data_IF_072148426077
#
_entry.id   IF_072148426077
#
_cell.length_a   1.000
_cell.length_b   1.000
_cell.length_c   1.000
_cell.angle_alpha   90.00
_cell.angle_beta   90.00
_cell.angle_gamma   90.00
#
_symmetry.space_group_name_H-M   'P 1'
#
loop_
_entity.id
_entity.type
_entity.pdbx_description
1 polymer ?
#
# COMPACT_ATOMS: atom_id res chain seq x y z
N UNK A 1 -19.60 -54.95 4.46
CA UNK A 1 -18.65 -54.29 3.33
C UNK A 1 -19.01 -52.98 3.14
N UNK A 2 -17.73 -52.53 3.65
CA UNK A 2 -17.53 -50.69 4.01
C UNK A 2 -16.65 -50.12 2.69
N UNK A 3 -17.55 -49.53 1.49
CA UNK A 3 -17.04 -48.64 0.53
C UNK A 3 -17.26 -47.99 0.20
N UNK A 4 -17.05 -46.59 0.35
CA UNK A 4 -17.71 -45.05 0.65
C UNK A 4 -16.97 -43.92 0.89
N UNK A 5 -15.74 -43.97 1.48
CA UNK A 5 -15.13 -42.93 2.21
C UNK A 5 -13.71 -41.89 1.17
N UNK A 6 -13.13 -42.54 0.26
CA UNK A 6 -11.97 -42.35 -0.34
C UNK A 6 -12.35 -41.19 -1.38
N UNK A 7 -13.55 -40.80 -1.51
CA UNK A 7 -14.29 -39.96 -2.49
C UNK A 7 -13.74 -38.58 -2.27
N UNK A 8 -13.81 -38.10 -0.96
CA UNK A 8 -14.08 -36.54 -0.56
C UNK A 8 -13.08 -35.90 0.36
N UNK A 9 -12.20 -36.71 0.65
CA UNK A 9 -10.87 -36.03 1.04
C UNK A 9 -9.69 -35.79 -0.20
N UNK A 10 -9.68 -36.64 -1.35
CA UNK A 10 -9.34 -36.31 -2.27
C UNK A 10 -9.07 -35.45 -3.60
N UNK A 11 -10.99 -34.85 -2.88
CA UNK A 11 -11.21 -33.81 -3.84
C UNK A 11 -10.80 -32.30 -3.37
N UNK A 12 -10.90 -32.30 -1.71
CA UNK A 12 -10.41 -31.04 -0.70
C UNK A 12 -9.23 -30.79 -0.75
N UNK A 13 -8.11 -32.13 -1.04
CA UNK A 13 -6.64 -31.97 -1.12
C UNK A 13 -5.87 -31.20 -2.93
N UNK A 14 -7.19 -31.57 -3.78
CA UNK A 14 -7.09 -30.49 -4.56
C UNK A 14 -7.27 -29.45 -5.10
N UNK A 15 -8.19 -28.95 -4.40
CA UNK A 15 -8.83 -27.66 -4.12
C UNK A 15 -7.61 -26.89 -3.11
N UNK A 16 -7.21 -27.40 -1.95
CA UNK A 16 -6.24 -26.54 -1.26
C UNK A 16 -5.11 -26.88 -2.31
N UNK A 17 -4.15 -27.48 -2.66
CA UNK A 17 -3.30 -27.92 -3.74
C UNK A 17 -3.51 -26.62 -4.82
N UNK A 18 -4.71 -26.31 -5.22
CA UNK A 18 -5.30 -25.26 -6.69
C UNK A 18 -5.03 -24.30 -5.62
N UNK A 19 -5.41 -23.96 -4.82
CA UNK A 19 -5.34 -22.39 -4.07
C UNK A 19 -4.06 -22.14 -3.73
N UNK A 20 -3.15 -23.32 -3.07
CA UNK A 20 -2.05 -22.35 -2.62
C UNK A 20 -0.98 -22.28 -3.94
N UNK A 21 -1.05 -23.34 -4.63
CA UNK A 21 -0.62 -22.78 -6.11
C UNK A 21 -0.81 -21.17 -6.75
N UNK A 22 -2.03 -21.07 -6.87
CA UNK A 22 -2.92 -20.20 -7.21
C UNK A 22 -2.13 -18.71 -6.32
N UNK A 23 -2.17 -18.98 -4.65
CA UNK A 23 -1.78 -18.12 -4.04
C UNK A 23 0.02 -17.60 -4.37
N UNK A 24 0.94 -18.68 -4.65
CA UNK A 24 2.47 -18.88 -5.01
C UNK A 24 2.33 -17.81 -6.43
N UNK A 25 1.80 -18.54 -7.23
CA UNK A 25 1.38 -17.80 -8.39
C UNK A 25 1.58 -16.54 -8.44
N UNK A 26 0.32 -15.95 -7.33
CA UNK A 26 0.33 -14.58 -7.33
C UNK A 26 1.11 -13.83 -6.45
N UNK A 27 1.86 -14.52 -5.32
CA UNK A 27 2.91 -13.82 -4.82
C UNK A 27 4.36 -13.76 -6.34
N UNK A 28 3.88 -14.69 -6.78
CA UNK A 28 5.51 -14.70 -7.68
C UNK A 28 4.73 -13.74 -9.07
N UNK A 29 3.61 -13.49 -9.35
CA UNK A 29 3.41 -12.58 -10.37
C UNK A 29 3.50 -11.37 -10.12
N UNK A 30 3.46 -11.15 -8.64
CA UNK A 30 3.93 -9.59 -7.98
C UNK A 30 5.49 -9.75 -7.16
N UNK A 31 6.03 -10.16 -7.33
CA UNK A 31 7.39 -9.77 -7.25
C UNK A 31 7.87 -9.88 -8.67
N UNK A 32 7.28 -10.65 -9.81
CA UNK A 32 7.97 -10.04 -11.23
C UNK A 32 7.31 -8.50 -12.19
N UNK A 33 6.00 -8.42 -11.19
CA UNK A 33 6.08 -7.21 -11.34
C UNK A 33 6.45 -6.01 -11.07
N UNK A 34 7.04 -6.00 -9.58
CA UNK A 34 7.73 -5.17 -9.07
C UNK A 34 9.30 -5.05 -9.20
N UNK A 35 9.82 -6.03 -9.86
CA UNK A 35 11.09 -6.38 -10.75
C UNK A 35 10.88 -6.03 -12.12
N UNK A 36 10.03 -6.00 -13.01
CA UNK A 36 9.62 -5.26 -13.61
C UNK A 36 9.26 -3.87 -13.90
N UNK A 37 8.77 -3.38 -12.87
CA UNK A 37 9.16 -2.19 -12.51
C UNK A 37 10.29 -1.63 -12.20
N UNK A 38 11.52 -2.45 -11.29
CA UNK A 38 12.64 -2.13 -10.69
C UNK A 38 13.38 -2.03 -12.39
N UNK A 39 12.88 -2.88 -13.34
CA UNK A 39 14.03 -2.77 -14.98
C UNK A 39 13.43 -2.02 -15.46
N UNK A 40 11.96 -1.46 -15.76
CA UNK A 40 11.76 -0.18 -16.14
C UNK A 40 12.18 0.82 -16.10
N UNK A 41 12.18 1.60 -14.35
CA UNK A 41 12.84 2.38 -13.69
C UNK A 41 14.68 2.20 -14.35
N UNK A 42 14.87 1.12 -14.43
CA UNK A 42 16.93 1.32 -14.65
C UNK A 42 16.49 1.59 -15.92
N UNK A 43 16.35 1.25 -16.78
CA UNK A 43 16.08 1.01 -18.65
C UNK A 43 15.51 2.45 -18.87
N UNK A 44 14.63 3.15 -18.07
CA UNK A 44 14.69 4.38 -18.65
C UNK A 44 15.67 5.24 -18.04
N UNK A 45 16.70 4.88 -16.39
CA UNK A 45 17.47 6.07 -16.55
C UNK A 45 18.84 5.59 -17.44
N UNK A 46 18.77 4.36 -18.13
CA UNK A 46 19.98 4.25 -18.98
C UNK A 46 19.53 5.07 -20.06
N UNK A 47 18.18 4.80 -20.50
CA UNK A 47 18.04 5.49 -21.92
C UNK A 47 18.09 7.28 -22.12
N UNK A 48 17.71 7.85 -20.41
CA UNK A 48 18.33 9.09 -20.13
C UNK A 48 19.59 9.38 -20.46
N UNK A 49 20.48 8.44 -19.71
CA UNK A 49 21.81 8.63 -19.59
C UNK A 49 22.53 8.46 -21.23
N UNK A 50 21.95 7.94 -22.25
CA UNK A 50 22.55 7.50 -23.30
C UNK A 50 22.04 8.80 -24.68
N UNK A 51 20.54 9.25 -23.86
CA UNK A 51 20.03 10.54 -24.87
C UNK A 51 21.37 11.79 -24.13
N UNK A 52 21.58 11.93 -22.90
CA UNK A 52 22.52 12.89 -22.54
C UNK A 52 23.80 13.13 -22.84
N UNK A 53 24.77 11.66 -23.61
CA UNK A 53 26.04 10.97 -24.08
C UNK A 53 25.98 11.59 -25.16
N UNK A 54 24.69 11.16 -25.92
CA UNK A 54 24.73 11.75 -27.59
C UNK A 54 24.64 13.07 -27.68
N UNK A 55 24.05 13.72 -26.55
CA UNK A 55 24.79 15.38 -26.81
C UNK A 55 25.87 16.31 -26.80
N UNK A 56 26.87 15.13 -26.85
CA UNK A 56 28.25 15.81 -27.18
C UNK A 56 29.03 14.93 -27.87
N UNK A 57 29.12 16.22 -29.04
CA UNK A 57 30.56 16.52 -29.35
C UNK A 57 30.57 18.26 -30.23
N UNK A 58 30.75 19.60 -30.02
CA UNK A 58 31.49 20.05 -30.45
C UNK A 58 31.10 21.59 -30.37
N UNK A 59 32.01 22.48 -29.95
CA UNK A 59 32.48 24.19 -29.86
C UNK A 59 31.28 24.83 -30.95
N UNK A 60 31.44 25.47 -29.89
CA UNK A 60 31.20 27.54 -30.22
C UNK A 60 30.56 28.21 -29.21
N UNK A 61 31.69 28.64 -28.24
CA UNK A 61 31.52 29.67 -27.99
C UNK A 61 30.45 30.69 -27.31
N UNK A 62 30.39 31.37 -25.94
CA UNK A 62 29.12 32.52 -25.57
C UNK A 62 29.33 32.39 -24.16
N UNK A 63 30.12 33.46 -23.74
CA UNK A 63 29.97 33.90 -22.27
C UNK A 63 28.52 34.58 -21.86
N UNK A 64 28.27 34.07 -20.35
CA UNK A 64 27.20 35.20 -19.90
C UNK A 64 26.70 34.80 -18.65
N UNK A 65 27.48 34.76 -17.48
CA UNK A 65 27.08 35.53 -16.10
C UNK A 65 26.00 35.35 -15.26
N UNK A 66 25.33 34.53 -14.04
CA UNK A 66 25.07 35.33 -12.89
C UNK A 66 23.42 34.98 -13.15
N UNK A 67 22.97 35.31 -12.18
CA UNK A 67 22.82 34.47 -10.73
C UNK A 67 21.18 34.68 -10.26
N UNK A 68 21.26 33.86 -9.28
CA UNK A 68 20.06 33.79 -7.96
C UNK A 68 19.14 32.91 -7.66
N UNK A 69 19.17 32.58 -6.54
CA UNK A 69 18.25 31.68 -5.76
C UNK A 69 16.81 32.07 -5.65
N UNK A 70 16.13 31.35 -5.48
CA UNK A 70 14.61 31.35 -4.75
C UNK A 70 14.09 30.26 -4.30
N UNK A 71 13.77 29.83 -3.75
CA UNK A 71 13.18 29.04 -2.66
C UNK A 71 11.80 29.54 -1.85
N UNK A 72 10.78 28.94 -2.39
CA UNK A 72 9.83 28.61 -1.51
C UNK A 72 9.01 28.22 -2.09
N UNK A 73 7.79 26.78 -1.05
CA UNK A 73 7.30 25.68 -1.38
C UNK A 73 5.89 26.21 -0.75
N UNK A 74 4.99 25.38 -0.68
CA UNK A 74 3.65 25.77 -1.86
C UNK A 74 2.47 25.61 -0.94
N UNK A 75 1.02 25.92 -2.13
CA UNK A 75 -0.19 26.30 -1.41
C UNK A 75 -0.73 25.41 -2.29
N UNK A 76 -1.24 24.54 -1.19
CA UNK A 76 -2.30 23.91 -1.93
C UNK A 76 -3.53 24.59 -2.16
N UNK A 77 -4.27 24.49 -2.88
CA UNK A 77 -6.05 23.87 -3.63
C UNK A 77 -6.74 23.27 -4.45
N UNK A 78 -7.96 22.68 -3.55
CA UNK A 78 -8.35 21.41 -4.10
C UNK A 78 -9.18 21.19 -5.54
N UNK A 79 -9.28 19.89 -5.91
CA UNK A 79 -10.23 19.19 -6.67
C UNK A 79 -11.32 19.70 -6.71
N UNK A 80 -11.90 19.90 -7.78
CA UNK A 80 -13.30 19.68 -8.32
C UNK A 80 -13.56 19.11 -9.75
N UNK A 81 -13.62 18.01 -9.75
CA UNK A 81 -13.86 17.06 -10.55
C UNK A 81 -15.40 17.24 -11.01
N UNK A 82 -16.14 17.87 -12.54
CA UNK A 82 -17.05 17.20 -12.47
C UNK A 82 -17.05 17.33 -14.36
N UNK A 83 -17.50 15.98 -14.29
CA UNK A 83 -17.71 14.66 -15.38
C UNK A 83 -19.12 15.03 -16.11
N UNK A 84 -19.18 14.97 -17.21
CA UNK A 84 -20.02 15.17 -18.48
C UNK A 84 -20.16 15.10 -19.72
N UNK A 85 -20.15 13.67 -19.99
CA UNK A 85 -20.32 13.63 -21.36
C UNK A 85 -21.55 13.54 -21.91
N UNK A 86 -21.83 14.33 -23.07
CA UNK A 86 -22.48 14.88 -23.77
C UNK A 86 -22.76 15.41 -25.50
N UNK A 87 -22.88 14.25 -26.44
CA UNK A 87 -22.66 14.41 -27.54
C UNK A 87 -23.52 15.97 -27.96
N UNK A 88 -23.12 16.59 -29.18
CA UNK A 88 -24.25 17.00 -30.06
C UNK A 88 -23.46 17.30 -31.36
N UNK A 89 -23.45 16.71 -32.28
CA UNK A 89 -23.47 16.62 -33.57
C UNK A 89 -24.49 17.68 -34.24
N UNK A 90 -23.71 19.15 -34.76
CA UNK A 90 -24.49 19.97 -35.67
C UNK A 90 -23.25 20.85 -36.31
N UNK A 91 -22.75 20.44 -37.73
CA UNK A 91 -22.16 20.90 -38.81
C UNK A 91 -22.90 21.94 -39.08
N UNK A 92 -21.58 22.90 -39.68
CA UNK A 92 -21.76 24.27 -40.43
C UNK A 92 -20.87 24.83 -41.07
N UNK A 93 -21.00 24.50 -42.58
CA UNK A 93 -20.03 25.06 -43.44
C UNK A 93 -19.25 26.32 -43.30
N UNK A 94 -17.90 26.79 -42.71
CA UNK A 94 -17.90 28.26 -43.47
C UNK A 94 -15.96 28.24 -43.67
N UNK A 95 -15.79 28.86 -45.18
CA UNK A 95 -14.60 29.32 -45.44
C UNK A 95 -13.45 28.57 -44.85
N UNK A 96 -13.02 28.46 -46.05
CA UNK A 96 -11.25 27.94 -45.99
C UNK A 96 -10.68 29.37 -46.37
N UNK A 97 -9.84 29.66 -45.14
CA UNK A 97 -8.55 29.69 -44.82
C UNK A 97 -7.63 29.45 -45.47
N UNK A 98 -6.86 29.94 -46.34
CA UNK A 98 -5.75 29.02 -46.81
C UNK A 98 -4.38 28.68 -45.93
N UNK A 99 -3.82 27.68 -45.89
CA UNK A 99 -2.73 26.97 -45.10
C UNK A 99 -2.03 27.51 -45.00
N UNK A 100 -1.73 28.09 -43.31
CA UNK A 100 -0.82 28.30 -43.13
C UNK A 100 0.21 27.15 -42.93
N UNK A 101 1.59 27.66 -43.49
CA UNK A 101 2.39 26.30 -43.41
C UNK A 101 3.24 26.08 -42.07
N UNK A 102 2.84 24.76 -42.01
CA UNK A 102 3.21 24.35 -40.86
C UNK A 102 4.51 25.21 -40.43
N UNK A 103 4.59 26.15 -39.18
CA UNK A 103 5.10 26.77 -38.42
C UNK A 103 6.24 25.91 -37.07
N UNK A 104 7.15 25.29 -37.98
CA UNK A 104 7.81 24.34 -37.01
C UNK A 104 8.06 24.70 -35.75
N UNK A 105 7.59 24.13 -35.31
CA UNK A 105 7.47 24.28 -33.54
C UNK A 105 8.97 24.46 -33.34
N UNK A 106 9.18 25.13 -32.15
CA UNK A 106 10.78 25.65 -32.41
C UNK A 106 11.08 23.68 -31.37
N UNK A 107 12.01 23.35 -31.47
CA UNK A 107 12.40 21.69 -31.15
C UNK A 107 12.30 22.34 -29.21
N UNK A 108 11.66 21.43 -28.78
CA UNK A 108 11.47 21.54 -27.40
C UNK A 108 12.82 22.15 -26.61
N UNK A 109 12.87 22.78 -25.27
CA UNK A 109 13.97 23.16 -24.87
C UNK A 109 13.71 22.18 -24.06
N UNK A 110 15.50 21.81 -23.56
CA UNK A 110 15.60 20.54 -22.70
C UNK A 110 15.51 20.77 -21.57
N UNK A 111 14.53 22.03 -20.98
CA UNK A 111 13.85 22.08 -20.04
C UNK A 111 12.42 21.77 -19.97
N UNK A 112 11.66 22.13 -21.16
CA UNK A 112 10.39 21.55 -21.80
C UNK A 112 10.77 20.13 -21.64
N UNK A 113 11.39 19.82 -22.13
CA UNK A 113 11.37 17.87 -22.25
C UNK A 113 11.57 17.31 -20.96
N UNK A 114 12.54 17.77 -20.24
CA UNK A 114 12.91 17.49 -18.87
C UNK A 114 11.22 17.65 -18.23
N UNK A 115 10.81 18.88 -17.84
CA UNK A 115 9.11 19.28 -17.73
C UNK A 115 8.01 18.01 -17.97
N UNK A 116 8.29 17.59 -19.39
CA UNK A 116 7.16 16.38 -19.94
C UNK A 116 7.72 14.88 -19.32
N UNK A 117 8.59 14.84 -19.03
CA UNK A 117 9.52 13.56 -18.80
C UNK A 117 8.81 13.34 -17.33
N UNK A 118 9.11 14.68 -16.77
CA UNK A 118 8.34 14.48 -15.09
C UNK A 118 6.97 13.67 -15.08
N UNK A 119 6.29 14.87 -15.97
CA UNK A 119 4.44 15.12 -15.94
C UNK A 119 4.44 13.56 -16.43
N UNK A 120 5.24 12.77 -17.79
CA UNK A 120 4.76 11.67 -18.11
C UNK A 120 5.24 10.50 -16.98
N UNK A 121 6.19 10.36 -15.97
CA UNK A 121 6.60 9.75 -14.74
C UNK A 121 5.20 9.97 -13.66
N UNK A 122 4.76 11.01 -13.39
CA UNK A 122 3.35 11.44 -12.74
C UNK A 122 2.64 10.75 -13.14
N UNK A 123 2.22 10.63 -14.36
CA UNK A 123 0.59 10.36 -14.85
C UNK A 123 0.95 8.93 -15.46
N UNK A 124 2.27 8.27 -15.05
CA UNK A 124 2.34 7.04 -15.18
C UNK A 124 2.00 5.91 -13.75
N UNK A 125 3.03 6.81 -12.39
CA UNK A 125 2.58 6.59 -11.32
C UNK A 125 1.21 6.64 -10.66
N UNK A 126 0.19 7.94 -11.64
CA UNK A 126 -1.08 8.07 -11.07
C UNK A 126 -1.92 6.90 -11.48
N UNK A 127 -1.42 5.99 -12.68
CA UNK A 127 -2.44 5.02 -13.41
C UNK A 127 -1.84 3.54 -12.90
N UNK A 128 -0.48 3.73 -12.42
CA UNK A 128 0.00 2.68 -11.47
C UNK A 128 -1.14 2.06 -10.24
N UNK A 129 -1.46 3.05 -9.55
CA UNK A 129 -2.09 3.73 -8.35
C UNK A 129 -3.68 3.47 -8.47
N UNK A 130 -3.71 3.72 -9.38
CA UNK A 130 -5.33 3.45 -10.23
C UNK A 130 -5.62 2.04 -10.36
N UNK A 131 -4.64 1.34 -11.49
CA UNK A 131 -4.85 0.21 -11.09
C UNK A 131 -4.86 -0.89 -10.07
N UNK A 132 -3.64 -0.77 -9.25
CA UNK A 132 -3.00 -0.92 -7.77
C UNK A 132 -4.92 -0.94 -6.83
N UNK A 133 -5.07 0.27 -6.77
CA UNK A 133 -6.53 0.13 -5.91
C UNK A 133 -8.01 -0.39 -6.53
N UNK A 134 -7.97 -0.82 -8.13
CA UNK A 134 -8.85 -1.62 -8.54
C UNK A 134 -8.39 -3.10 -8.17
N UNK A 135 -7.02 -3.42 -8.29
CA UNK A 135 -6.70 -4.97 -8.14
C UNK A 135 -6.32 -5.32 -6.87
N UNK A 136 -6.62 -4.08 -5.28
CA UNK A 136 -6.53 -3.99 -4.25
C UNK A 136 -7.82 -4.65 -3.76
N UNK A 137 -9.35 -3.91 -4.71
CA UNK A 137 -10.87 -4.28 -3.93
C UNK A 137 -11.25 -5.92 -4.56
N UNK A 138 -10.47 -5.79 -5.81
CA UNK A 138 -10.92 -7.28 -6.71
C UNK A 138 -10.47 -8.24 -5.24
N UNK A 139 -9.26 -8.28 -4.96
CA UNK A 139 -8.62 -9.13 -3.86
C UNK A 139 -9.79 -9.02 -2.98
N UNK A 140 -9.63 -8.15 -2.00
CA UNK A 140 -10.86 -7.91 -1.25
C UNK A 140 -12.27 -8.27 -1.70
N UNK A 141 -12.99 -8.41 -2.17
CA UNK A 141 -14.14 -8.57 -2.86
C UNK A 141 -13.82 -10.50 -2.75
N UNK A 142 -12.82 -10.99 -3.45
CA UNK A 142 -12.40 -12.38 -3.41
C UNK A 142 -12.12 -13.51 -2.23
N UNK A 143 -11.77 -12.27 -1.39
CA UNK A 143 -11.59 -12.87 0.66
C UNK A 143 -12.99 -12.86 0.67
N UNK A 144 -13.40 -11.76 0.72
CA UNK A 144 -15.04 -12.40 1.15
C UNK A 144 -15.82 -12.66 0.58
N UNK A 145 -15.60 -13.11 -0.65
CA UNK A 145 -16.64 -14.11 -0.82
C UNK A 145 -15.95 -15.52 -0.59
N UNK A 146 -14.71 -15.85 -0.36
CA UNK A 146 -14.01 -17.26 -0.12
C UNK A 146 -14.82 -17.17 1.21
N UNK A 147 -14.33 -16.45 2.26
CA UNK A 147 -14.73 -16.09 3.54
C UNK A 147 -16.37 -16.82 4.21
N UNK A 148 -17.30 -15.90 3.26
CA UNK A 148 -19.18 -16.20 3.01
C UNK A 148 -18.95 -17.59 2.60
N UNK A 149 -18.15 -18.27 1.77
CA UNK A 149 -18.28 -19.44 1.41
C UNK A 149 -17.70 -20.71 2.45
N UNK A 150 -16.48 -20.41 3.00
CA UNK A 150 -16.31 -21.13 4.31
C UNK A 150 -16.95 -21.05 5.52
N UNK A 151 -17.55 -19.93 5.48
CA UNK A 151 -18.86 -19.74 6.80
C UNK A 151 -19.83 -20.84 6.28
N UNK A 152 -20.04 -20.70 5.25
CA UNK A 152 -21.14 -21.38 4.73
C UNK A 152 -20.70 -23.37 4.87
N UNK A 153 -19.36 -23.48 4.69
CA UNK A 153 -18.99 -24.80 4.44
C UNK A 153 -17.68 -24.68 5.44
N UNK A 154 -18.14 -25.31 6.85
CA UNK A 154 -17.05 -25.13 7.80
C UNK A 154 -16.51 -26.88 7.47
N UNK A 155 -16.73 -27.11 7.17
CA UNK A 155 -16.37 -28.54 6.87
C UNK A 155 -14.91 -28.83 5.90
N UNK A 156 -14.93 -27.17 5.17
CA UNK A 156 -13.42 -27.27 4.57
C UNK A 156 -12.66 -26.29 5.24
N UNK A 157 -12.65 -25.94 6.69
CA UNK A 157 -11.72 -25.14 7.67
C UNK A 157 -10.70 -26.46 7.84
N UNK A 158 -9.66 -26.37 7.74
CA UNK A 158 -8.82 -27.67 8.04
C UNK A 158 -8.69 -27.10 9.71
N UNK A 159 -8.23 -28.33 10.29
CA UNK A 159 -8.12 -28.19 11.86
C UNK A 159 -6.45 -27.72 11.83
N UNK A 160 -6.66 -26.54 12.92
CA UNK A 160 -5.46 -25.68 12.76
C UNK A 160 -5.04 -26.93 14.16
N UNK A 161 -3.13 -27.41 13.97
CA UNK A 161 -3.20 -28.03 15.39
C UNK A 161 -2.40 -26.71 16.78
N UNK A 162 -2.49 -27.34 17.57
CA UNK A 162 -2.09 -26.77 18.75
C UNK A 162 -0.40 -25.93 19.04
N UNK A 163 0.44 -26.36 17.94
CA UNK A 163 1.72 -26.14 17.87
C UNK A 163 1.17 -25.41 16.67
N UNK A 164 0.94 -25.16 15.63
CA UNK A 164 0.61 -24.36 14.54
C UNK A 164 0.73 -22.89 15.06
N UNK A 165 -0.21 -22.92 16.58
CA UNK A 165 -1.23 -22.14 16.97
C UNK A 165 -0.24 -21.33 17.70
N UNK A 166 0.72 -22.24 18.83
CA UNK A 166 1.87 -21.73 19.43
C UNK A 166 2.79 -20.98 18.83
N UNK A 167 3.15 -21.81 17.57
CA UNK A 167 4.39 -21.17 16.94
C UNK A 167 3.70 -19.81 16.24
N UNK A 168 2.95 -19.35 15.37
CA UNK A 168 2.51 -18.06 14.90
C UNK A 168 2.02 -17.32 16.65
N UNK A 169 1.77 -17.68 17.49
CA UNK A 169 1.62 -16.36 18.53
C UNK A 169 2.47 -16.18 19.11
N UNK A 170 3.83 -16.91 19.33
CA UNK A 170 5.20 -17.00 19.59
C UNK A 170 5.39 -16.05 18.88
N UNK A 171 5.52 -15.84 17.92
CA UNK A 171 6.23 -15.28 16.69
C UNK A 171 5.54 -13.98 16.81
N UNK A 172 4.52 -13.42 16.87
CA UNK A 172 3.54 -12.49 16.69
C UNK A 172 3.98 -11.79 18.27
N UNK A 173 4.04 -12.28 19.58
CA UNK A 173 4.92 -12.24 20.77
C UNK A 173 6.15 -11.09 20.41
N UNK A 174 6.97 -11.68 19.92
CA UNK A 174 8.07 -11.39 19.52
C UNK A 174 8.15 -10.25 18.66
N UNK A 175 7.42 -10.15 17.85
CA UNK A 175 7.25 -8.54 16.68
C UNK A 175 6.44 -7.56 17.64
N UNK A 176 5.56 -7.89 18.57
CA UNK A 176 4.32 -7.19 19.73
C UNK A 176 5.85 -6.21 20.60
N UNK A 177 6.89 -7.24 21.16
CA UNK A 177 7.50 -6.92 21.76
C UNK A 177 8.96 -6.28 21.33
N UNK A 178 9.33 -6.28 19.66
CA UNK A 178 9.84 -5.31 19.01
C UNK A 178 8.98 -4.13 19.12
N UNK A 179 7.70 -3.88 19.04
CA UNK A 179 6.71 -2.54 18.30
C UNK A 179 6.68 -1.74 19.87
N UNK A 180 6.71 -2.37 20.80
CA UNK A 180 6.52 -1.83 22.42
C UNK A 180 8.22 -1.12 22.72
N UNK A 181 9.65 -1.70 22.15
CA UNK A 181 10.89 -1.46 22.30
C UNK A 181 10.38 -0.13 21.27
N UNK A 182 10.10 -0.09 20.15
CA UNK A 182 9.97 1.40 19.55
C UNK A 182 9.30 2.41 20.09
N UNK A 183 8.17 2.14 20.80
CA UNK A 183 7.82 3.02 21.55
C UNK A 183 8.10 3.55 23.04
N UNK A 184 9.09 2.77 23.96
CA UNK A 184 9.55 3.06 24.58
C UNK A 184 9.82 4.21 25.22
N UNK A 185 10.92 4.96 23.97
CA UNK A 185 11.77 6.34 24.38
C UNK A 185 10.69 6.78 24.33
N UNK A 186 9.71 6.96 23.36
CA UNK A 186 8.28 7.89 23.80
C UNK A 186 7.96 8.15 25.22
N UNK A 187 7.06 6.81 25.22
CA UNK A 187 6.65 6.48 26.90
C UNK A 187 7.49 7.00 28.15
N UNK A 188 8.47 6.89 27.84
CA UNK A 188 9.94 7.13 28.73
C UNK A 188 9.65 8.86 28.72
N UNK A 189 9.87 9.05 28.19
CA UNK A 189 9.45 10.90 27.52
C UNK A 189 8.32 11.26 28.11
N UNK A 190 7.18 11.17 27.80
CA UNK A 190 5.83 11.29 28.28
C UNK A 190 5.94 11.00 29.65
N UNK A 191 6.05 10.00 30.28
CA UNK A 191 6.26 9.69 31.85
C UNK A 191 7.06 10.74 32.56
N UNK A 192 8.24 11.45 32.34
CA UNK A 192 9.25 12.74 32.21
C UNK A 192 8.18 14.12 31.52
N UNK A 193 7.14 13.95 31.12
CA UNK A 193 6.45 15.59 30.68
C UNK A 193 7.19 16.17 29.84
N UNK A 194 7.99 15.42 29.25
CA UNK A 194 8.81 15.80 28.21
C UNK A 194 8.10 15.75 26.92
N UNK A 195 7.19 14.41 26.41
CA UNK A 195 6.59 14.27 25.27
C UNK A 195 5.25 14.22 25.33
N UNK A 196 4.60 15.44 24.24
CA UNK A 196 3.63 15.29 23.79
C UNK A 196 2.56 13.93 23.67
N UNK A 197 1.38 14.02 24.34
CA UNK A 197 0.34 12.48 24.56
C UNK A 197 0.01 12.70 22.79
N UNK A 198 -0.43 13.67 22.31
CA UNK A 198 -0.53 13.52 20.61
C UNK A 198 0.91 12.55 20.19
N UNK A 199 2.14 13.09 20.37
CA UNK A 199 3.31 12.10 19.87
C UNK A 199 2.85 10.90 19.41
N UNK A 200 2.81 10.10 21.15
CA UNK A 200 2.46 8.74 21.54
C UNK A 200 1.67 7.95 20.65
N UNK A 201 0.25 8.94 20.56
CA UNK A 201 -0.85 8.47 19.64
C UNK A 201 -0.27 8.55 18.28
N UNK A 202 0.53 9.32 17.64
CA UNK A 202 0.71 9.31 16.29
C UNK A 202 1.88 8.24 16.06
N UNK A 203 2.91 7.68 16.73
CA UNK A 203 3.76 6.82 16.76
C UNK A 203 2.72 5.22 16.93
N UNK A 204 2.04 5.42 17.44
CA UNK A 204 0.91 4.07 17.51
C UNK A 204 0.30 3.70 16.33
N UNK A 205 -0.07 4.80 15.30
CA UNK A 205 -0.32 5.24 14.08
C UNK A 205 0.58 5.01 13.17
N UNK A 206 2.31 5.04 13.17
CA UNK A 206 2.82 4.67 12.69
C UNK A 206 3.90 3.30 12.35
N UNK A 207 3.29 2.79 13.74
CA UNK A 207 3.91 1.53 14.04
C UNK A 207 3.68 0.41 12.52
N UNK A 208 4.64 -0.09 12.21
CA UNK A 208 4.48 -0.99 10.95
C UNK A 208 3.74 -2.56 10.87
N UNK A 209 3.41 -2.71 12.24
CA UNK A 209 2.66 -4.24 12.56
C UNK A 209 1.05 -3.57 12.30
N UNK A 210 0.63 -2.12 13.03
CA UNK A 210 -0.50 -1.59 12.91
C UNK A 210 -1.19 -0.61 11.94
N UNK A 211 -0.53 -0.27 10.94
CA UNK A 211 -0.54 1.04 10.14
C UNK A 211 -1.18 0.04 8.83
N UNK A 212 -1.38 -1.23 8.63
CA UNK A 212 -2.33 -1.60 7.46
C UNK A 212 -3.92 -1.95 7.79
N UNK A 213 -4.14 -1.56 9.13
CA UNK A 213 -4.84 -2.12 9.95
C UNK A 213 -5.98 -0.46 10.44
N UNK A 214 -4.46 0.63 10.36
CA UNK A 214 -5.21 1.95 11.11
C UNK A 214 -5.64 2.81 9.64
N UNK A 215 -5.26 2.29 8.50
CA UNK A 215 -5.41 3.57 7.62
C UNK A 215 -6.70 3.46 7.14
N UNK A 216 -7.27 4.50 6.04
CA UNK A 216 -9.03 4.62 5.80
C UNK A 216 -8.54 3.34 4.79
N UNK A 217 -7.86 2.82 4.03
CA UNK A 217 -7.60 2.10 2.72
C UNK A 217 -7.15 0.54 3.29
N UNK A 218 -8.22 -0.38 3.13
CA UNK A 218 -8.16 -1.30 3.32
C UNK A 218 -7.28 -2.35 2.52
N UNK A 219 -5.92 -2.72 3.32
CA UNK A 219 -4.95 -3.61 2.55
C UNK A 219 -5.33 -4.99 2.58
N UNK A 220 -5.60 -5.12 1.03
CA UNK A 220 -5.74 -7.06 1.15
C UNK A 220 -4.52 -7.83 1.46
N UNK A 221 -3.46 -7.56 1.47
CA UNK A 221 -1.84 -8.13 1.38
C UNK A 221 -1.53 -7.28 2.59
N UNK A 222 -0.81 -7.22 3.34
CA UNK A 222 -0.33 -6.03 4.15
C UNK A 222 1.17 -6.36 3.57
N UNK A 223 1.99 -5.53 3.28
CA UNK A 223 3.84 -5.48 2.99
C UNK A 223 4.85 -5.65 4.24
N UNK A 224 4.32 -5.14 5.04
CA UNK A 224 4.90 -5.75 6.70
C UNK A 224 4.54 -6.98 7.21
N UNK A 225 5.70 -7.83 7.02
CA UNK A 225 5.71 -9.17 7.67
C UNK A 225 5.15 -9.62 9.39
N UNK A 226 5.39 -8.37 10.34
CA UNK A 226 4.98 -7.96 11.61
C UNK A 226 3.12 -8.00 11.35
N UNK A 227 2.58 -7.14 10.62
CA UNK A 227 0.95 -7.13 10.27
C UNK A 227 0.70 -8.12 9.64
N UNK A 228 1.55 -8.82 8.55
CA UNK A 228 0.86 -10.27 8.21
C UNK A 228 0.83 -11.26 9.33
N UNK A 229 1.95 -11.47 9.75
CA UNK A 229 1.67 -12.16 11.28
C UNK A 229 0.71 -11.52 12.33
N UNK A 230 0.11 -10.41 12.82
CA UNK A 230 -0.75 -10.61 12.67
C UNK A 230 -1.94 -10.66 12.20
N UNK A 231 -2.46 -10.77 11.30
CA UNK A 231 -3.39 -11.58 10.29
C UNK A 231 -3.56 -12.60 10.51
N UNK A 232 -2.49 -13.05 10.58
CA UNK A 232 -2.23 -14.71 10.59
C UNK A 232 -2.76 -15.36 11.76
N UNK A 233 -1.93 -14.51 12.85
CA UNK A 233 -2.83 -14.73 14.32
C UNK A 233 -4.04 -14.92 14.75
N UNK A 234 -4.29 -13.50 14.68
CA UNK A 234 -6.26 -13.43 14.49
C UNK A 234 -6.99 -14.11 13.91
N UNK A 235 -6.45 -14.95 12.25
CA UNK A 235 -7.18 -16.15 11.74
C UNK A 235 -7.24 -17.78 12.44
N UNK A 236 -5.72 -17.82 13.37
CA UNK A 236 -5.99 -18.75 14.47
C UNK A 236 -6.10 -18.96 15.59
N UNK A 237 -6.34 -17.43 16.17
CA UNK A 237 -7.48 -17.22 17.52
C UNK A 237 -6.92 -15.92 17.77
N UNK A 238 -8.18 -15.00 17.57
CA UNK A 238 -8.33 -13.55 17.36
C UNK A 238 -8.69 -13.34 18.92
N UNK A 239 -8.94 -14.05 19.89
CA UNK A 239 -8.98 -13.31 21.20
C UNK A 239 -7.63 -13.30 22.10
N UNK A 240 -6.84 -14.50 21.38
CA UNK A 240 -5.42 -14.76 21.87
C UNK A 240 -4.52 -13.41 20.91
N UNK A 241 -4.60 -13.18 19.89
CA UNK A 241 -3.63 -12.37 19.17
C UNK A 241 -4.05 -10.71 19.80
N UNK A 242 -5.25 -10.65 19.68
CA UNK A 242 -5.72 -9.35 20.50
C UNK A 242 -5.21 -9.00 21.67
N UNK A 243 -5.29 -10.19 22.68
CA UNK A 243 -4.36 -10.04 24.40
C UNK A 243 -3.11 -9.57 23.64
N UNK A 244 -2.46 -10.65 23.16
CA UNK A 244 -1.17 -10.17 22.75
C UNK A 244 -0.75 -8.73 22.55
N UNK A 245 -1.44 -8.25 21.61
CA UNK A 245 -1.09 -6.83 20.72
C UNK A 245 -1.60 -5.43 21.92
N UNK A 246 -2.83 -6.11 22.77
CA UNK A 246 -3.41 -5.26 24.34
C UNK A 246 -2.45 -5.17 24.69
N UNK A 247 -1.26 -5.94 25.78
CA UNK A 247 -0.72 -6.41 26.55
C UNK A 247 0.20 -5.29 26.33
N UNK A 248 1.15 -5.46 25.11
CA UNK A 248 2.54 -5.54 25.09
C UNK A 248 2.55 -3.55 24.20
N UNK A 249 1.27 -3.47 23.26
CA UNK A 249 1.26 -1.76 22.58
C UNK A 249 0.01 -0.97 23.33
N UNK A 250 -0.97 -1.48 23.79
CA UNK A 250 -2.23 -0.82 24.01
C UNK A 250 -1.84 -0.86 25.30
N UNK A 251 -2.07 -1.51 26.61
CA UNK A 251 -2.15 -1.16 27.25
C UNK A 251 -1.18 -0.33 27.99
N UNK A 252 0.73 -0.57 27.98
CA UNK A 252 1.65 0.49 28.20
C UNK A 252 1.19 1.76 27.96
N UNK A 253 0.67 2.26 26.38
CA UNK A 253 0.68 3.49 26.26
C UNK A 253 -1.09 3.54 27.25
N UNK A 254 -2.12 2.78 27.61
CA UNK A 254 -2.84 3.65 28.56
C UNK A 254 -2.38 4.45 29.74
N UNK A 255 -1.57 3.58 30.11
CA UNK A 255 -1.16 3.75 31.57
C UNK A 255 -0.60 5.00 31.55
N UNK A 256 0.78 5.16 30.35
CA UNK A 256 1.67 6.27 30.37
C UNK A 256 0.83 7.75 29.81
N UNK A 257 -0.65 7.51 29.14
CA UNK A 257 -1.18 8.38 28.91
C UNK A 257 -2.55 9.61 29.77
N UNK A 258 -2.45 10.42 30.16
CA UNK A 258 -4.00 10.98 30.37
C UNK A 258 -5.39 10.49 30.03
N UNK A 259 -6.36 10.48 30.51
CA UNK A 259 -7.44 10.07 30.68
C UNK A 259 -8.19 10.55 29.29
N UNK A 260 -8.23 11.51 28.80
CA UNK A 260 -9.13 11.95 27.50
C UNK A 260 -8.12 11.50 26.90
N UNK A 261 -7.27 11.02 26.71
CA UNK A 261 -6.51 10.04 25.41
C UNK A 261 -6.18 8.84 25.03
N UNK A 262 -6.92 8.35 26.87
CA UNK A 262 -7.47 6.68 26.54
C UNK A 262 -8.27 6.44 25.53
N UNK A 263 -9.35 7.22 25.97
CA UNK A 263 -10.37 7.45 24.58
C UNK A 263 -9.85 6.98 23.13
N UNK A 264 -9.08 8.15 22.84
CA UNK A 264 -8.08 7.69 21.22
C UNK A 264 -7.57 6.18 21.33
N UNK A 265 -6.98 5.98 22.07
CA UNK A 265 -6.56 4.78 21.88
C UNK A 265 -7.27 3.71 21.52
N UNK A 266 -7.84 3.71 22.87
CA UNK A 266 -8.86 2.48 22.83
C UNK A 266 -10.18 2.32 21.59
N UNK A 267 -10.06 4.05 20.76
CA UNK A 267 -10.69 3.99 19.43
C UNK A 267 -9.53 3.17 18.70
N UNK A 268 -8.42 3.07 18.11
CA UNK A 268 -7.65 2.66 17.50
C UNK A 268 -7.73 1.06 17.56
N UNK A 269 -7.51 0.81 19.05
CA UNK A 269 -7.31 -0.76 19.59
C UNK A 269 -8.75 -1.41 19.24
N UNK A 270 -10.00 -0.70 19.09
CA UNK A 270 -11.34 -1.03 18.26
C UNK A 270 -11.28 -0.74 17.18
N UNK A 271 -10.44 -0.21 16.23
CA UNK A 271 -10.57 -0.06 14.62
C UNK A 271 -9.68 -1.04 14.09
N UNK A 272 -9.07 -1.90 14.87
CA UNK A 272 -7.62 -2.98 14.91
C UNK A 272 -8.31 -4.42 14.89
N UNK A 273 -9.18 -4.37 15.70
CA UNK A 273 -10.19 -5.31 16.24
C UNK A 273 -11.07 -5.67 14.64
N UNK A 274 -11.90 -4.47 14.60
CA UNK A 274 -12.59 -4.45 13.44
C UNK A 274 -12.39 -5.05 11.97
N UNK A 275 -11.04 -4.27 11.74
CA UNK A 275 -10.12 -4.92 10.70
C UNK A 275 -9.85 -5.87 10.41
N UNK A 276 -9.31 -6.69 11.50
CA UNK A 276 -8.84 -7.88 11.58
C UNK A 276 -9.97 -8.99 11.72
N UNK A 277 -10.89 -8.65 12.02
CA UNK A 277 -12.10 -9.20 12.28
C UNK A 277 -12.71 -9.85 10.87
N UNK A 278 -12.59 -8.49 9.80
CA UNK A 278 -12.81 -8.22 8.37
C UNK A 278 -12.28 -9.15 7.43
#
# INVERSE_FOLDING_TARGET
>A
AVAGAGGSTAAAERFVGAAVRASLAAASASNAAMSAAIAAVEGSRQCAQAVASQSSPGVGGGAGTEGEAGAESPREEEEAELDDEAAKDEGEAAEEDPPEAPRRRAPPTPEEAAASAVRRLVAQRNNNHKVLKRLNAEILGHQQNVRQFLQQNRQLIPVVSGESKRKIVGLLLDYAQEARVELQAMLLCAESGLGGPREIVATVNELPMLVPFLQPQNVAIPVSVKARVLKMAALYDMPLAMKVVDEEIFEPVRVTLPQEWRRRVDELSTKVRQELSN
#
